data_IF_133889821599
#
_entry.id   IF_133889821599
#
_cell.length_a   1.000
_cell.length_b   1.000
_cell.length_c   1.000
_cell.angle_alpha   90.00
_cell.angle_beta   90.00
_cell.angle_gamma   90.00
#
_symmetry.space_group_name_H-M   'P 1'
#
loop_
_entity.id
_entity.type
_entity.pdbx_description
1 polymer ?
#
# COMPACT_ATOMS: atom_id res chain seq x y z
N UNK A 1 11.32 33.40 31.93
CA UNK A 1 12.93 32.19 32.28
C UNK A 1 12.07 31.04 31.72
N UNK A 2 12.80 30.39 30.42
CA UNK A 2 13.28 29.64 29.88
C UNK A 2 12.75 27.97 31.10
N UNK A 3 11.97 27.01 30.98
CA UNK A 3 12.73 25.56 31.46
C UNK A 3 12.49 24.68 30.74
N UNK A 4 13.33 24.68 30.10
CA UNK A 4 14.17 23.28 29.08
C UNK A 4 13.32 22.22 29.88
N UNK A 5 12.53 20.83 29.30
CA UNK A 5 12.21 19.75 29.81
C UNK A 5 13.00 18.34 28.94
N UNK A 6 14.13 18.23 28.60
CA UNK A 6 14.32 17.18 28.45
C UNK A 6 13.74 16.01 28.60
N UNK A 7 12.54 15.01 27.81
CA UNK A 7 12.24 13.61 28.20
C UNK A 7 12.99 12.62 27.21
N UNK A 8 13.77 11.91 27.92
CA UNK A 8 14.40 10.72 27.48
C UNK A 8 13.56 9.60 27.25
N UNK A 9 13.57 9.07 26.26
CA UNK A 9 13.03 7.61 25.97
C UNK A 9 13.83 7.07 25.54
N UNK A 10 14.50 5.56 26.56
CA UNK A 10 14.90 4.66 26.05
C UNK A 10 14.19 3.46 25.81
N UNK A 11 14.84 2.28 25.30
CA UNK A 11 14.22 0.90 24.54
C UNK A 11 13.60 0.46 23.52
N UNK A 12 13.64 -0.51 22.74
CA UNK A 12 14.21 -1.55 23.31
C UNK A 12 15.23 -2.35 22.34
N UNK A 13 16.20 -3.27 22.24
CA UNK A 13 16.90 -4.02 21.19
C UNK A 13 15.94 -5.62 21.37
N UNK A 14 15.75 -5.65 20.42
CA UNK A 14 14.77 -6.91 20.23
C UNK A 14 15.25 -7.76 19.20
N UNK A 15 16.67 -8.85 20.16
CA UNK A 15 17.13 -10.10 19.34
C UNK A 15 15.92 -11.08 19.55
N UNK A 16 15.66 -11.66 18.49
CA UNK A 16 14.72 -12.98 18.38
C UNK A 16 15.69 -14.10 17.46
N UNK A 17 16.47 -14.95 17.98
CA UNK A 17 16.89 -16.31 17.34
C UNK A 17 16.24 -17.22 17.20
N UNK A 18 15.52 -17.43 15.93
CA UNK A 18 14.87 -18.87 15.89
C UNK A 18 15.71 -19.89 14.89
N UNK A 19 16.25 -20.82 15.73
CA UNK A 19 16.45 -22.20 14.90
C UNK A 19 15.20 -22.66 14.06
N UNK A 20 15.27 -23.42 12.79
CA UNK A 20 14.09 -23.69 12.87
C UNK A 20 14.86 -25.01 11.91
N UNK A 21 14.66 -26.25 12.20
CA UNK A 21 15.03 -27.03 11.09
C UNK A 21 13.99 -27.90 10.81
N UNK A 22 13.51 -27.61 9.51
CA UNK A 22 12.81 -29.18 9.06
C UNK A 22 12.88 -29.55 7.65
N UNK A 23 13.54 -30.10 7.54
CA UNK A 23 12.82 -31.13 5.82
C UNK A 23 12.59 -30.49 4.38
N UNK A 24 13.79 -31.01 3.80
CA UNK A 24 13.37 -30.73 2.38
C UNK A 24 12.62 -31.37 1.76
N UNK A 25 11.73 -30.55 1.01
CA UNK A 25 10.50 -31.16 0.44
C UNK A 25 10.37 -31.34 -0.87
N UNK A 26 10.67 -32.15 -1.59
CA UNK A 26 10.18 -32.31 -2.48
C UNK A 26 9.18 -32.09 -3.63
N UNK A 27 9.26 -30.54 -3.98
CA UNK A 27 8.03 -30.16 -4.25
C UNK A 27 7.83 -30.34 -5.83
N UNK A 28 7.23 -31.25 -6.27
CA UNK A 28 6.92 -31.42 -7.84
C UNK A 28 6.15 -30.37 -8.46
N UNK A 29 6.71 -29.69 -9.19
CA UNK A 29 6.40 -28.40 -10.40
C UNK A 29 5.01 -29.38 -11.27
N UNK A 30 3.90 -28.98 -10.62
CA UNK A 30 2.52 -29.34 -11.15
C UNK A 30 2.48 -27.60 -11.67
N UNK A 31 2.51 -26.99 -12.71
CA UNK A 31 2.61 -25.77 -13.92
C UNK A 31 0.44 -26.23 -13.38
N UNK A 32 0.13 -25.41 -12.27
CA UNK A 32 -0.99 -24.88 -12.35
C UNK A 32 -1.39 -23.81 -13.21
N UNK A 33 -2.91 -23.94 -13.86
CA UNK A 33 -3.29 -22.97 -14.99
C UNK A 33 -2.75 -21.33 -14.36
N UNK A 34 -2.13 -20.58 -15.17
CA UNK A 34 -1.83 -19.21 -14.45
C UNK A 34 -3.12 -18.34 -14.45
N UNK A 35 -3.89 -18.51 -13.20
CA UNK A 35 -4.78 -17.62 -13.02
C UNK A 35 -4.69 -16.20 -12.88
N UNK A 36 -5.20 -15.74 -14.07
CA UNK A 36 -4.64 -14.21 -14.18
C UNK A 36 -5.13 -13.69 -13.36
N UNK A 37 -4.50 -12.90 -12.50
CA UNK A 37 -4.94 -12.12 -11.08
C UNK A 37 -6.20 -10.74 -11.60
N UNK A 38 -7.52 -10.95 -10.55
CA UNK A 38 -8.30 -10.26 -11.00
C UNK A 38 -7.94 -8.99 -10.05
N UNK A 39 -7.55 -8.04 -10.98
CA UNK A 39 -6.64 -7.20 -10.37
C UNK A 39 -8.02 -5.76 -10.42
N UNK A 40 -8.63 -5.90 -10.58
CA UNK A 40 -10.15 -4.95 -10.63
C UNK A 40 -10.40 -5.11 -8.85
N UNK A 41 -10.88 -6.95 -8.73
CA UNK A 41 -11.35 -7.27 -7.21
C UNK A 41 -10.14 -7.09 -5.88
N UNK A 42 -8.89 -7.23 -6.54
CA UNK A 42 -7.74 -6.72 -5.84
C UNK A 42 -7.78 -5.18 -5.61
N UNK A 43 -7.10 -4.49 -6.67
CA UNK A 43 -7.67 -2.82 -6.25
C UNK A 43 -8.63 -2.42 -5.15
N UNK A 44 -9.94 -2.90 -5.49
CA UNK A 44 -10.99 -2.82 -4.68
C UNK A 44 -10.81 -3.27 -2.90
N UNK A 45 -10.26 -4.17 -3.09
CA UNK A 45 -9.56 -4.83 -1.68
C UNK A 45 -8.57 -3.81 -1.59
N UNK A 46 -8.03 -3.16 -1.61
CA UNK A 46 -7.09 -2.66 -0.89
C UNK A 46 -6.89 -1.10 -1.13
N UNK A 47 -7.84 -0.52 -2.22
CA UNK A 47 -8.47 0.63 -2.52
C UNK A 47 -9.39 1.59 -1.06
N UNK A 48 -9.60 0.42 -0.41
CA UNK A 48 -10.74 1.21 0.98
C UNK A 48 -11.84 2.07 0.64
N UNK A 49 -12.16 3.21 0.83
CA UNK A 49 -12.33 4.33 1.21
C UNK A 49 -12.76 4.75 -0.75
N UNK A 50 -11.68 4.10 -1.52
CA UNK A 50 -11.49 4.75 -2.75
C UNK A 50 -11.64 3.07 -3.86
N UNK A 51 -12.40 2.45 -3.39
CA UNK A 51 -12.86 1.28 -4.02
C UNK A 51 -13.74 1.71 -5.67
N UNK A 52 -14.30 2.50 -5.53
CA UNK A 52 -15.27 2.78 -6.59
C UNK A 52 -13.77 3.67 -7.34
N UNK A 53 -13.16 4.08 -6.94
CA UNK A 53 -12.12 4.99 -8.19
C UNK A 53 -10.95 4.00 -9.04
N UNK A 54 -11.03 2.86 -8.44
CA UNK A 54 -10.21 2.05 -8.74
C UNK A 54 -10.31 1.53 -10.93
N UNK A 55 -10.82 1.72 -10.98
CA UNK A 55 -10.74 1.39 -12.46
C UNK A 55 -9.81 2.99 -12.99
N UNK A 56 -10.13 4.02 -12.26
CA UNK A 56 -8.87 4.90 -12.93
C UNK A 56 -7.06 4.49 -12.27
N UNK A 57 -7.01 3.79 -11.39
CA UNK A 57 -5.79 3.68 -11.00
C UNK A 57 -5.33 1.91 -11.56
N UNK A 58 -6.36 1.08 -12.18
CA UNK A 58 -5.62 0.20 -12.86
C UNK A 58 -5.15 0.17 -13.48
N UNK A 59 -4.32 0.50 -14.02
CA UNK A 59 -3.52 0.19 -14.80
C UNK A 59 -2.15 0.39 -14.39
N UNK A 60 -2.10 0.69 -13.44
CA UNK A 60 -0.35 1.06 -12.45
C UNK A 60 0.15 -0.21 -12.30
N UNK A 61 -0.65 -1.03 -12.13
CA UNK A 61 0.32 -2.28 -11.13
C UNK A 61 -0.55 -3.64 -12.03
N UNK A 62 -0.94 -3.67 -12.78
CA UNK A 62 -0.90 -4.48 -14.20
C UNK A 62 0.45 -5.26 -14.58
N UNK A 63 0.51 -6.21 -14.07
CA UNK A 63 1.90 -7.45 -14.24
C UNK A 63 2.82 -6.75 -13.35
N UNK A 64 2.85 -6.46 -12.15
CA UNK A 64 3.25 -6.55 -10.99
C UNK A 64 3.53 -7.86 -10.32
N UNK A 65 4.36 -8.34 -9.90
CA UNK A 65 4.57 -9.58 -9.25
C UNK A 65 3.97 -9.18 -7.52
N UNK A 66 3.96 -8.14 -7.25
CA UNK A 66 3.57 -7.47 -5.85
C UNK A 66 2.04 -6.44 -6.07
N UNK A 67 1.17 -7.30 -7.09
CA UNK A 67 -0.61 -6.01 -6.97
C UNK A 67 -0.61 -5.46 -5.93
N UNK A 68 -1.57 -6.71 -5.16
CA UNK A 68 -1.44 -5.98 -3.81
C UNK A 68 -1.24 -4.87 -3.10
N UNK A 69 0.49 -4.59 -2.55
CA UNK A 69 1.26 -4.19 -2.35
C UNK A 69 1.60 -2.45 -3.08
N UNK A 70 1.09 -2.92 -4.19
CA UNK A 70 1.48 -1.87 -5.57
C UNK A 70 -0.48 -1.18 -5.38
N UNK A 71 -1.14 -1.36 -5.25
CA UNK A 71 -2.46 -0.66 -5.12
C UNK A 71 -2.64 -0.53 -3.74
N UNK A 72 -2.39 -0.97 -2.53
CA UNK A 72 -2.25 -0.52 -1.46
C UNK A 72 -1.49 0.82 -1.17
N UNK A 73 -0.39 1.10 -1.71
CA UNK A 73 0.72 1.85 -2.00
C UNK A 73 0.35 3.09 -2.15
N UNK A 74 -0.34 2.95 -3.45
CA UNK A 74 -1.01 3.59 -4.73
C UNK A 74 -2.28 4.64 -3.97
N UNK A 75 -3.13 3.71 -2.83
CA UNK A 75 -4.02 4.75 -2.08
C UNK A 75 -3.86 5.12 -0.92
N UNK A 76 -2.68 4.49 -0.42
CA UNK A 76 -1.89 5.21 0.34
C UNK A 76 -1.34 6.40 0.13
N UNK A 77 -1.33 6.75 -0.98
CA UNK A 77 -0.33 7.99 -1.65
C UNK A 77 -1.53 8.99 -1.81
N UNK A 78 -2.32 8.44 -2.55
CA UNK A 78 -3.60 9.76 -2.76
C UNK A 78 -3.90 9.49 -1.17
N UNK A 79 -4.57 9.01 -0.53
CA UNK A 79 -4.69 9.43 1.05
C UNK A 79 -4.35 10.52 1.37
N UNK A 80 -2.51 10.49 1.35
CA UNK A 80 -1.76 11.47 1.64
C UNK A 80 -1.73 12.23 1.13
N UNK A 81 -2.44 12.97 -0.10
CA UNK A 81 -2.50 13.87 -0.92
C UNK A 81 -3.53 14.61 -0.62
N UNK A 82 -4.79 13.85 -0.57
CA UNK A 82 -6.11 14.20 -0.39
C UNK A 82 -6.33 15.48 1.14
N UNK A 83 -5.62 14.07 2.29
CA UNK A 83 -5.29 14.91 3.86
C UNK A 83 -4.94 15.89 3.43
N UNK A 84 -3.61 16.78 2.75
CA UNK A 84 -3.09 17.66 2.98
C UNK A 84 -3.80 18.61 1.87
N UNK A 85 -4.18 18.33 0.74
CA UNK A 85 -5.48 19.00 0.11
C UNK A 85 -6.74 20.02 0.96
N UNK A 86 -7.28 18.83 2.39
CA UNK A 86 -8.81 19.17 2.94
C UNK A 86 -7.57 19.89 4.10
N UNK A 87 -6.42 19.73 4.50
CA UNK A 87 -5.58 20.10 5.61
C UNK A 87 -5.55 21.92 4.80
N UNK A 88 -5.49 22.07 4.25
CA UNK A 88 -5.24 23.35 3.42
C UNK A 88 -6.40 24.44 3.28
N UNK A 89 -7.95 23.46 3.54
CA UNK A 89 -9.02 24.45 3.30
C UNK A 89 -9.15 23.96 1.88
N UNK A 90 -8.45 22.95 0.72
CA UNK A 90 -8.68 22.99 -0.38
C UNK A 90 -10.15 22.41 -0.99
N UNK A 91 -10.32 22.47 -2.18
CA UNK A 91 -11.97 21.97 -2.41
C UNK A 91 -11.82 20.75 -3.76
N UNK A 92 -12.69 19.68 -3.53
CA UNK A 92 -12.39 18.87 -4.65
C UNK A 92 -10.81 17.70 -4.32
N UNK A 93 -10.88 17.73 -2.87
CA UNK A 93 -9.39 16.93 -2.78
C UNK A 93 -9.18 15.41 -3.11
N UNK A 94 -10.36 14.69 -2.76
CA UNK A 94 -10.31 13.30 -3.55
C UNK A 94 -9.57 13.66 -5.13
N UNK A 95 -10.86 14.28 -5.71
CA UNK A 95 -10.34 13.87 -7.52
C UNK A 95 -9.09 14.69 -7.68
N UNK A 96 -8.53 15.90 -6.85
CA UNK A 96 -7.18 16.02 -7.09
C UNK A 96 -6.13 15.13 -6.56
N UNK A 97 -5.93 14.40 -5.70
CA UNK A 97 -5.30 13.32 -5.16
C UNK A 97 -5.43 12.31 -6.22
N UNK A 98 -6.24 11.31 -6.67
CA UNK A 98 -6.62 10.50 -7.98
C UNK A 98 -6.12 11.27 -9.17
N UNK A 99 -6.42 12.31 -9.48
CA UNK A 99 -5.78 12.68 -11.06
C UNK A 99 -4.15 12.78 -10.59
N UNK A 100 -3.53 13.36 -9.43
CA UNK A 100 -2.27 13.31 -9.36
C UNK A 100 -1.84 12.24 -9.23
N UNK A 101 -2.04 11.17 -9.00
CA UNK A 101 -1.22 9.42 -8.52
C UNK A 101 -2.14 8.92 -9.89
N UNK A 102 -3.09 8.78 -10.31
CA UNK A 102 -3.79 7.76 -11.11
C UNK A 102 -4.20 8.56 -12.28
N UNK A 103 -3.93 9.79 -13.32
CA UNK A 103 -4.08 10.23 -14.28
C UNK A 103 -2.49 8.85 -15.03
N UNK A 104 -3.11 8.11 -16.47
CA UNK A 104 -2.25 7.85 -17.09
C UNK A 104 -1.75 8.70 -17.63
N UNK A 105 -0.06 8.65 -17.74
CA UNK A 105 0.29 9.21 -18.77
C UNK A 105 1.08 8.09 -20.07
#
# INVERSE_FOLDING_TARGET
>A
MQFTSLLYLALPVLSVAQSVNTTLTTTTTSAAPSATPDYEAICESQASGYADDCPQCLYRCIGSAYVEQCYYSTFFTVNGIQAQCEARGGWNCKQTALDSVCSGS
#
